data_IF_270253238634
#
_entry.id   IF_270253238634
#
_cell.length_a   1.000
_cell.length_b   1.000
_cell.length_c   1.000
_cell.angle_alpha   90.00
_cell.angle_beta   90.00
_cell.angle_gamma   90.00
#
_symmetry.space_group_name_H-M   'P 1'
#
loop_
_entity.id
_entity.type
_entity.pdbx_description
1 polymer ?
#
# COMPACT_ATOMS: atom_id res chain seq x y z
N UNK A 1 -1.59 8.44 -12.23
CA UNK A 1 -2.77 8.46 -12.44
C UNK A 1 -3.60 7.43 -12.03
N UNK A 2 -3.18 6.20 -12.13
CA UNK A 2 -4.29 5.27 -11.26
C UNK A 2 -3.14 4.68 -9.60
N UNK A 3 -1.87 4.65 -9.81
CA UNK A 3 -1.19 4.26 -8.08
C UNK A 3 -1.91 4.93 -7.02
N UNK A 4 -1.90 6.58 -7.23
CA UNK A 4 -2.20 7.50 -6.73
C UNK A 4 -3.79 7.54 -6.22
N UNK A 5 -4.41 7.28 -7.14
CA UNK A 5 -6.28 6.81 -6.40
C UNK A 5 -6.17 5.65 -5.68
N UNK A 6 -5.56 4.38 -6.55
CA UNK A 6 -5.35 3.28 -5.93
C UNK A 6 -4.74 3.77 -4.17
N UNK A 7 -3.95 4.34 -3.90
CA UNK A 7 -3.16 4.74 -2.70
C UNK A 7 -4.18 4.94 -1.82
N UNK A 8 -5.15 6.48 -2.36
CA UNK A 8 -6.09 6.75 -1.66
C UNK A 8 -7.24 5.84 -1.47
N UNK A 9 -7.63 5.63 -2.36
CA UNK A 9 -8.77 4.60 -2.54
C UNK A 9 -8.64 3.33 -1.48
N UNK A 10 -7.67 2.63 -1.33
CA UNK A 10 -7.18 1.51 -0.44
C UNK A 10 -6.98 2.02 0.82
N UNK A 11 -6.39 3.15 1.39
CA UNK A 11 -6.09 3.50 2.61
C UNK A 11 -6.97 4.18 3.21
N UNK A 12 -7.86 4.66 2.81
CA UNK A 12 -9.03 5.91 2.83
C UNK A 12 -10.84 5.36 2.53
N UNK A 13 -11.08 4.25 1.97
CA UNK A 13 -12.09 3.89 1.49
C UNK A 13 -12.45 2.37 1.75
N UNK A 14 -13.48 1.95 2.46
CA UNK A 14 -13.77 0.60 2.58
C UNK A 14 -13.87 -0.42 1.09
N UNK A 15 -12.94 -1.22 1.17
CA UNK A 15 -12.68 -2.19 0.14
C UNK A 15 -14.26 -2.77 -0.19
N UNK A 16 -14.77 -3.19 -1.91
CA UNK A 16 -15.85 -4.01 -1.99
C UNK A 16 -15.13 -4.60 -3.11
N UNK A 17 -15.28 -6.24 -2.51
CA UNK A 17 -14.81 -6.78 -3.77
C UNK A 17 -16.24 -7.71 -4.30
N UNK A 18 -17.00 -6.90 -4.74
CA UNK A 18 -18.22 -7.08 -5.22
C UNK A 18 -18.47 -6.54 -6.79
N UNK A 19 -17.54 -5.78 -6.94
CA UNK A 19 -17.62 -5.25 -8.04
C UNK A 19 -16.05 -5.28 -8.54
N UNK A 20 -15.51 -5.05 -10.15
CA UNK A 20 -14.18 -5.07 -11.09
C UNK A 20 -13.16 -3.65 -9.68
N UNK A 21 -12.31 -3.79 -9.90
CA UNK A 21 -11.17 -2.68 -9.61
C UNK A 21 -11.22 -1.07 -10.00
N UNK A 22 -11.64 -1.23 -11.47
CA UNK A 22 -12.19 -0.30 -11.96
C UNK A 22 -13.34 0.62 -11.44
N UNK A 23 -14.49 -0.44 -11.63
CA UNK A 23 -16.06 -0.07 -10.80
C UNK A 23 -15.90 0.37 -9.29
N UNK A 24 -14.64 0.18 -8.69
CA UNK A 24 -14.39 0.43 -7.10
C UNK A 24 -13.86 2.31 -7.52
N UNK A 25 -12.97 2.23 -8.51
CA UNK A 25 -12.13 3.43 -8.22
C UNK A 25 -12.95 4.14 -9.17
N UNK A 26 -14.24 4.20 -9.65
CA UNK A 26 -14.82 5.16 -10.20
C UNK A 26 -16.05 5.68 -9.20
N UNK A 27 -16.19 4.93 -8.94
CA UNK A 27 -17.37 4.79 -6.97
C UNK A 27 -16.53 6.15 -6.63
N UNK A 28 -15.26 5.64 -5.85
CA UNK A 28 -14.52 6.26 -5.09
C UNK A 28 -14.47 7.80 -5.91
N UNK A 29 -14.22 8.36 -7.03
CA UNK A 29 -13.91 9.16 -8.29
C UNK A 29 -15.33 10.08 -7.60
N UNK A 30 -16.31 9.08 -7.56
CA UNK A 30 -17.70 10.07 -7.56
C UNK A 30 -18.01 10.58 -6.51
N UNK A 31 -17.83 9.95 -5.35
CA UNK A 31 -17.62 9.92 -3.92
C UNK A 31 -17.02 11.55 -3.67
N UNK A 32 -15.27 11.53 -4.56
CA UNK A 32 -14.72 12.88 -4.01
C UNK A 32 -15.17 13.98 -4.32
N UNK A 33 -15.43 13.99 -6.24
CA UNK A 33 -16.30 15.13 -6.71
C UNK A 33 -17.40 15.29 -6.22
N UNK A 34 -18.45 14.44 -5.53
CA UNK A 34 -19.43 14.83 -4.84
C UNK A 34 -19.10 15.78 -3.49
N UNK A 35 -17.92 15.32 -2.82
CA UNK A 35 -17.71 16.45 -1.68
C UNK A 35 -17.18 17.39 -1.99
N UNK A 36 -18.05 18.44 -1.56
CA UNK A 36 -16.90 20.12 -2.04
C UNK A 36 -15.79 20.19 -0.55
N UNK A 37 -16.19 19.46 0.32
CA UNK A 37 -15.20 19.60 1.56
C UNK A 37 -14.13 18.52 1.49
N UNK A 38 -13.85 17.94 0.50
CA UNK A 38 -12.99 16.63 0.50
C UNK A 38 -11.56 17.47 1.13
N UNK A 39 -10.88 16.83 1.61
CA UNK A 39 -9.57 16.76 2.52
C UNK A 39 -8.85 17.21 1.53
N UNK A 40 -8.58 17.66 0.29
CA UNK A 40 -7.45 17.33 -0.45
C UNK A 40 -5.88 17.25 -0.18
N UNK A 41 -5.39 18.67 0.90
CA UNK A 41 -4.58 18.81 1.56
C UNK A 41 -3.99 18.12 2.58
N UNK A 42 -5.08 17.16 3.34
CA UNK A 42 -4.58 16.24 4.31
C UNK A 42 -4.18 15.00 3.61
N UNK A 43 -5.02 14.43 2.56
CA UNK A 43 -4.36 13.56 1.98
C UNK A 43 -3.12 13.50 1.10
N UNK A 44 -2.93 14.81 0.35
CA UNK A 44 -1.67 15.11 0.04
C UNK A 44 -0.48 15.17 0.74
N UNK A 45 -1.01 15.65 1.94
CA UNK A 45 0.50 15.71 3.00
C UNK A 45 0.44 14.04 3.59
N UNK A 46 0.15 13.21 3.33
CA UNK A 46 0.18 11.98 4.17
C UNK A 46 1.00 11.19 3.00
N UNK A 47 0.12 11.58 1.77
CA UNK A 47 0.41 11.04 0.25
C UNK A 47 2.28 11.27 0.46
N UNK A 48 2.52 12.53 0.28
CA UNK A 48 4.08 12.88 0.53
C UNK A 48 4.52 12.60 1.49
N UNK A 49 4.15 12.52 2.94
CA UNK A 49 4.72 11.83 3.91
C UNK A 49 5.22 10.21 3.90
N UNK A 50 4.10 9.32 3.35
CA UNK A 50 4.38 8.19 2.83
C UNK A 50 5.35 7.68 1.94
N UNK A 51 5.27 8.88 0.67
CA UNK A 51 5.99 7.89 -0.38
C UNK A 51 7.25 8.95 -0.28
N UNK A 52 8.01 9.82 -0.02
CA UNK A 52 9.24 10.18 0.77
C UNK A 52 9.75 9.41 1.74
N UNK A 53 9.42 9.01 2.93
CA UNK A 53 9.70 7.83 3.59
C UNK A 53 9.97 6.69 2.78
N UNK A 54 8.78 6.18 2.08
CA UNK A 54 9.48 4.73 1.07
C UNK A 54 10.44 4.66 0.41
N UNK A 55 10.79 6.33 -0.15
CA UNK A 55 11.73 6.46 -0.99
C UNK A 55 13.45 6.26 -0.61
N UNK A 56 13.36 7.07 0.85
CA UNK A 56 13.97 7.13 1.86
C UNK A 56 14.75 5.97 2.11
N UNK A 57 13.73 5.01 2.66
CA UNK A 57 13.93 3.61 2.83
C UNK A 57 14.53 2.42 2.12
N UNK A 58 14.14 2.45 0.27
CA UNK A 58 14.78 1.48 -0.29
C UNK A 58 14.12 2.35 -1.60
N UNK A 59 14.09 3.16 -2.07
CA UNK A 59 14.04 4.22 -3.16
C UNK A 59 13.14 3.11 -4.26
N UNK A 60 13.42 2.94 -5.60
CA UNK A 60 12.74 2.73 -6.59
C UNK A 60 12.66 0.83 -6.05
N UNK A 61 13.55 0.48 -5.54
CA UNK A 61 13.33 -0.99 -5.15
C UNK A 61 11.77 -1.42 -4.22
N UNK A 62 11.34 -0.32 -3.55
CA UNK A 62 10.57 -0.68 -2.27
C UNK A 62 9.47 -1.23 -2.80
N UNK A 63 8.80 -1.77 -4.13
CA UNK A 63 7.74 -2.53 -4.79
C UNK A 63 8.00 -3.27 -5.65
N UNK A 64 9.38 -3.74 -5.19
CA UNK A 64 9.87 -4.85 -6.18
C UNK A 64 9.88 -6.13 -5.12
N UNK A 65 10.39 -7.40 -5.65
CA UNK A 65 10.34 -8.52 -4.96
C UNK A 65 11.69 -8.39 -4.37
N UNK A 66 11.60 -8.62 -2.93
CA UNK A 66 12.77 -9.30 -1.85
C UNK A 66 12.89 -10.84 -2.54
N UNK A 67 14.50 -11.21 -2.60
CA UNK A 67 14.39 -12.66 -3.27
C UNK A 67 14.69 -13.47 -1.96
N UNK A 68 15.41 -12.39 -1.01
CA UNK A 68 16.06 -12.75 0.34
C UNK A 68 17.51 -12.03 0.74
N UNK A 69 18.26 -11.61 -0.78
CA UNK A 69 18.97 -11.24 -0.35
C UNK A 69 19.21 -9.84 -1.31
N UNK A 70 18.40 -9.39 -2.26
CA UNK A 70 18.10 -8.91 -3.04
C UNK A 70 17.06 -8.16 -3.56
N UNK A 71 16.49 -6.64 -3.78
CA UNK A 71 14.89 -6.74 -4.71
C UNK A 71 15.25 -6.89 -6.07
N UNK A 72 14.13 -7.24 -6.61
CA UNK A 72 14.93 -7.79 -8.54
C UNK A 72 13.22 -8.23 -8.98
N UNK A 73 13.31 -7.86 -10.20
CA UNK A 73 12.44 -8.06 -11.12
C UNK A 73 11.66 -6.41 -11.34
N UNK A 74 10.58 -6.74 -11.71
CA UNK A 74 9.89 -5.52 -12.20
C UNK A 74 8.93 -4.89 -10.50
N UNK A 75 8.35 -3.83 -10.83
CA UNK A 75 7.14 -3.58 -10.32
C UNK A 75 6.09 -4.45 -9.54
N UNK A 76 5.80 -4.55 -8.15
CA UNK A 76 4.61 -5.33 -8.21
C UNK A 76 3.68 -4.27 -7.50
N UNK A 77 2.54 -4.40 -8.40
CA UNK A 77 1.30 -3.88 -7.92
C UNK A 77 0.67 -4.52 -6.50
N UNK A 78 0.72 -5.73 -5.97
CA UNK A 78 0.48 -6.57 -4.61
C UNK A 78 1.74 -5.81 -3.33
N UNK A 79 2.97 -5.31 -3.64
CA UNK A 79 4.08 -4.92 -3.15
C UNK A 79 3.51 -3.35 -2.82
N UNK A 80 2.88 -2.81 -3.88
CA UNK A 80 2.70 -1.29 -3.60
C UNK A 80 1.74 -1.50 -2.81
N UNK A 81 0.11 -1.88 -2.98
CA UNK A 81 -1.16 -1.87 -2.27
C UNK A 81 -0.65 -2.44 -0.88
N UNK A 82 0.24 -3.28 -0.48
CA UNK A 82 0.52 -3.49 0.74
C UNK A 82 1.33 -2.71 1.48
N UNK A 83 2.56 -2.11 1.04
CA UNK A 83 3.64 -1.39 1.73
C UNK A 83 3.04 0.20 1.82
N UNK A 84 2.36 0.50 0.33
CA UNK A 84 2.35 2.22 0.86
C UNK A 84 0.95 2.08 1.81
N UNK A 85 0.05 1.22 1.90
CA UNK A 85 -1.23 1.23 2.79
C UNK A 85 -0.44 1.26 4.01
N UNK A 86 -0.05 -0.04 3.93
CA UNK A 86 0.37 -0.56 5.64
C UNK A 86 1.28 0.90 6.31
N UNK A 87 2.29 1.64 5.44
CA UNK A 87 2.85 2.45 5.83
C UNK A 87 2.08 3.44 6.30
N UNK A 88 1.08 3.52 5.45
CA UNK A 88 0.71 5.48 5.34
C UNK A 88 -0.50 4.89 6.55
N UNK A 89 -1.13 3.69 7.00
CA UNK A 89 -1.91 3.57 7.64
C UNK A 89 -1.48 3.69 9.53
N UNK A 90 -0.52 3.53 9.62
CA UNK A 90 0.30 3.60 10.73
C UNK A 90 1.66 4.83 11.17
N UNK A 91 1.35 5.77 9.81
CA UNK A 91 2.66 6.48 9.82
C UNK A 91 3.04 7.47 11.01
N UNK A 92 2.18 7.74 11.63
CA UNK A 92 2.13 8.47 13.19
C UNK A 92 2.18 7.57 14.21
N UNK A 93 2.65 6.16 14.28
CA UNK A 93 3.07 5.40 15.33
C UNK A 93 4.22 5.57 15.27
N UNK A 94 5.20 5.95 14.52
CA UNK A 94 6.55 5.52 13.71
C UNK A 94 7.31 6.29 14.90
N UNK A 95 8.48 6.34 15.09
CA UNK A 95 9.52 7.15 15.58
C UNK A 95 10.68 7.38 14.40
N UNK A 96 10.61 8.39 14.23
CA UNK A 96 11.45 8.59 12.77
C UNK A 96 12.41 9.77 13.34
N UNK A 97 13.75 9.23 12.80
CA UNK A 97 14.46 8.15 11.70
C UNK A 97 14.61 6.89 12.54
N UNK A 98 14.26 6.41 13.88
CA UNK A 98 14.74 5.49 14.82
C UNK A 98 14.28 4.37 14.27
N UNK A 99 12.87 4.36 13.73
CA UNK A 99 12.38 3.25 13.00
C UNK A 99 12.62 2.83 11.63
N UNK A 100 13.38 3.26 11.02
CA UNK A 100 13.81 3.42 9.89
C UNK A 100 14.33 1.99 9.19
N UNK A 101 15.14 1.05 10.07
CA UNK A 101 15.94 -0.20 10.05
C UNK A 101 14.57 -1.13 10.03
N UNK A 102 13.97 -0.99 11.10
CA UNK A 102 12.52 -1.90 11.69
C UNK A 102 11.46 -1.69 10.11
N UNK A 103 11.59 -0.63 9.74
CA UNK A 103 10.72 -0.66 8.58
C UNK A 103 10.97 -1.03 7.21
N UNK A 104 12.50 -1.03 7.00
CA UNK A 104 13.35 -2.07 5.88
C UNK A 104 13.54 -3.40 6.18
N UNK A 105 13.05 -3.88 7.50
CA UNK A 105 13.52 -5.04 7.59
C UNK A 105 11.75 -5.75 7.24
N UNK A 106 10.56 -5.10 7.88
CA UNK A 106 9.47 -5.60 7.49
C UNK A 106 9.03 -5.14 6.02
N UNK A 107 9.73 -4.20 5.10
CA UNK A 107 9.43 -4.21 3.71
C UNK A 107 10.48 -5.74 3.06
N UNK A 108 11.06 -6.26 3.47
CA UNK A 108 11.88 -7.42 2.79
C UNK A 108 11.03 -8.87 3.32
N UNK A 109 10.62 -8.58 4.71
CA UNK A 109 10.16 -9.83 5.67
C UNK A 109 8.80 -10.01 4.80
N UNK A 110 7.68 -9.01 4.23
CA UNK A 110 6.68 -9.18 3.76
C UNK A 110 6.68 -9.83 2.53
N UNK A 111 7.81 -10.23 1.58
CA UNK A 111 7.74 -11.05 0.82
C UNK A 111 8.21 -12.53 0.98
N UNK A 112 8.30 -12.95 2.83
CA UNK A 112 8.34 -14.14 3.18
C UNK A 112 6.78 -14.41 3.79
N UNK A 113 5.86 -13.50 4.13
CA UNK A 113 4.89 -13.73 5.01
C UNK A 113 4.17 -14.63 4.04
N UNK A 114 3.08 -15.72 4.93
CA UNK A 114 2.36 -16.65 3.88
C UNK A 114 1.15 -15.91 3.77
N UNK A 115 0.87 -15.35 4.18
CA UNK A 115 -0.72 -14.12 4.30
C UNK A 115 -0.29 -13.37 3.17
N UNK A 116 0.98 -12.92 2.28
CA UNK A 116 1.36 -11.87 1.19
C UNK A 116 1.36 -13.24 0.29
N UNK A 117 2.07 -14.46 0.39
CA UNK A 117 2.63 -14.98 -0.39
C UNK A 117 1.77 -15.64 -1.13
N UNK A 118 0.77 -16.31 -0.30
CA UNK A 118 -0.40 -16.76 -0.54
C UNK A 118 -1.46 -16.18 -1.59
N UNK A 119 -2.09 -15.33 -1.71
CA UNK A 119 -2.29 -13.61 -2.86
C UNK A 119 -1.89 -12.99 -3.24
N UNK A 120 -0.71 -13.40 -3.36
CA UNK A 120 0.44 -12.43 -4.01
C UNK A 120 1.35 -13.53 -5.77
N UNK A 121 0.72 -14.57 -5.56
CA UNK A 121 1.42 -15.67 -6.91
C UNK A 121 0.95 -15.59 -8.07
N UNK A 122 2.00 -16.09 -9.36
CA UNK A 122 1.02 -16.19 -10.64
C UNK A 122 -0.65 -16.38 -10.44
N UNK A 123 -1.13 -15.47 -11.25
CA UNK A 123 -3.05 -15.62 -11.47
C UNK A 123 -3.92 -15.14 -10.53
N UNK A 124 -2.49 -14.14 -9.38
CA UNK A 124 -3.48 -13.55 -8.37
C UNK A 124 -4.30 -12.63 -9.44
N UNK A 125 -5.43 -11.87 -8.73
CA UNK A 125 -6.18 -10.80 -9.57
C UNK A 125 -6.05 -9.72 -7.94
N UNK A 126 -6.87 -8.77 -8.03
CA UNK A 126 -6.76 -7.39 -7.39
C UNK A 126 -8.27 -8.16 -6.31
N UNK A 127 -9.49 -8.26 -7.18
CA UNK A 127 -10.59 -8.86 -6.42
C UNK A 127 -10.12 -10.06 -5.29
N UNK A 128 -9.50 -10.76 -5.34
CA UNK A 128 -9.43 -12.02 -4.46
C UNK A 128 -8.22 -11.33 -3.27
N UNK A 129 -7.11 -10.89 -3.79
CA UNK A 129 -5.93 -10.45 -3.09
C UNK A 129 -6.35 -9.18 -2.24
N UNK A 130 -6.94 -7.60 -2.87
CA UNK A 130 -6.63 -6.84 -2.02
C UNK A 130 -7.57 -7.04 -0.55
N UNK A 131 -8.56 -7.85 -0.37
CA UNK A 131 -9.49 -8.15 0.69
C UNK A 131 -8.86 -8.98 1.79
N UNK A 132 -7.53 -9.61 1.30
CA UNK A 132 -6.52 -10.36 2.16
C UNK A 132 -5.24 -9.56 2.44
N UNK A 133 -4.94 -8.70 1.72
CA UNK A 133 -3.19 -8.39 1.68
C UNK A 133 -3.51 -6.96 2.16
N UNK A 134 -4.71 -6.38 1.84
CA UNK A 134 -4.66 -4.52 2.73
C UNK A 134 -4.74 -5.01 4.32
N UNK A 135 -6.27 -5.75 4.61
CA UNK A 135 -6.15 -5.77 5.93
C UNK A 135 -4.66 -6.09 6.72
N UNK A 136 -4.12 -7.43 6.24
CA UNK A 136 -3.17 -8.09 6.50
C UNK A 136 -1.53 -7.07 6.98
N UNK A 137 -1.28 -6.23 5.57
CA UNK A 137 -0.64 -5.13 5.71
C UNK A 137 -0.98 -3.98 6.28
N UNK A 138 -1.67 -3.49 6.70
CA UNK A 138 -2.22 -2.55 8.31
C UNK A 138 -1.75 -3.49 9.18
N UNK A 139 -2.26 -4.16 9.78
CA UNK A 139 -1.53 -4.98 11.17
C UNK A 139 -0.02 -4.98 10.61
N UNK A 140 0.54 -6.02 9.94
CA UNK A 140 1.80 -6.37 9.73
C UNK A 140 2.80 -5.25 9.88
N UNK A 141 2.42 -3.63 9.36
CA UNK A 141 2.93 -2.78 9.50
C UNK A 141 3.16 -2.00 10.83
N UNK A 142 2.31 -2.12 11.70
CA UNK A 142 1.45 -1.73 13.11
C UNK A 142 3.15 -1.64 13.78
N UNK A 143 3.27 -0.87 14.67
CA UNK A 143 3.88 -0.96 15.77
C UNK A 143 3.64 -2.14 16.94
#
# INVERSE_FOLDING_TARGET
MELVLRHIALTHFEYSNKKELSDYFDDIIEIILADQSFPFDKYEEQFNQTFELLNLLEGENVFKRYDGSAFKGKFLESAFEAISVGIATNYSSYDLPNDNDFLKEKIKQLHTREEFRKYTGSGSNARTRIPKVVPFAKEFFSK
#
